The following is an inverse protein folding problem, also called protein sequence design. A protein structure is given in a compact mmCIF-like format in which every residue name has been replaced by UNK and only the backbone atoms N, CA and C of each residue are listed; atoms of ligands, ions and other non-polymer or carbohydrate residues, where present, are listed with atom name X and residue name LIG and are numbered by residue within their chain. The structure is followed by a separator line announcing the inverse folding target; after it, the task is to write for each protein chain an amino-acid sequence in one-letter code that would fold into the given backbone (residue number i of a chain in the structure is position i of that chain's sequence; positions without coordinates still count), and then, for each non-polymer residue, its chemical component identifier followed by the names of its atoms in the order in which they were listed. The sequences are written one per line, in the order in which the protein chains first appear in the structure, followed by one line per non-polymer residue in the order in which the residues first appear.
data_IF_256045827559
#
_entry.id   IF_256045827559
#
_cell.length_a   1.000
_cell.length_b   1.000
_cell.length_c   1.000
_cell.angle_alpha   90.00
_cell.angle_beta   90.00
_cell.angle_gamma   90.00
#
_symmetry.space_group_name_H-M   'P 1'
#
loop_
_entity.id
_entity.type
_entity.pdbx_description
1 polymer ?
#
# COMPACT_ATOMS: atom_id res chain seq x y z
N UNK A 1 27.45 -17.47 18.32
CA UNK A 1 26.52 -16.52 17.46
C UNK A 1 26.66 -16.67 15.87
N UNK A 2 25.40 -16.96 15.12
CA UNK A 2 25.30 -17.22 13.80
C UNK A 2 26.38 -16.63 12.75
N UNK A 3 26.99 -17.39 11.79
CA UNK A 3 27.27 -16.24 10.97
C UNK A 3 26.42 -15.27 9.81
N UNK A 4 25.97 -14.44 9.52
CA UNK A 4 25.13 -14.02 8.34
C UNK A 4 25.74 -14.65 7.39
N UNK A 5 24.96 -15.07 6.54
CA UNK A 5 25.07 -15.13 5.01
C UNK A 5 24.42 -13.80 3.91
N UNK A 6 24.67 -12.93 4.12
CA UNK A 6 24.24 -11.96 3.51
C UNK A 6 23.87 -11.71 1.69
N UNK A 7 24.66 -12.90 1.22
CA UNK A 7 24.05 -12.99 0.13
C UNK A 7 22.33 -13.78 0.36
N UNK A 8 21.93 -14.33 0.96
CA UNK A 8 20.69 -14.96 1.39
C UNK A 8 19.81 -13.48 2.16
N UNK A 9 20.20 -12.57 3.28
CA UNK A 9 19.50 -11.84 3.48
C UNK A 9 19.23 -10.85 2.18
N UNK A 10 20.59 -10.87 1.45
CA UNK A 10 20.33 -10.05 0.26
C UNK A 10 18.95 -10.29 -0.69
N UNK A 11 19.20 -11.86 -1.33
CA UNK A 11 18.01 -12.06 -2.10
C UNK A 11 16.33 -12.37 -1.08
N UNK A 12 16.15 -12.08 0.41
CA UNK A 12 15.17 -11.93 0.69
C UNK A 12 14.59 -10.15 0.84
N UNK A 13 15.86 -9.34 0.64
CA UNK A 13 15.62 -8.27 0.78
C UNK A 13 15.16 -7.84 -0.62
N UNK A 14 15.63 -8.29 -1.63
CA UNK A 14 15.00 -8.06 -3.26
C UNK A 14 14.00 -8.24 -3.23
N UNK A 15 13.33 -9.24 -3.00
CA UNK A 15 11.94 -10.08 -3.21
C UNK A 15 11.06 -8.95 -2.41
N UNK A 16 11.39 -8.60 -1.15
CA UNK A 16 10.53 -7.64 -0.46
C UNK A 16 10.22 -6.34 -1.12
N UNK A 17 11.95 -5.96 -1.41
CA UNK A 17 11.87 -4.30 -1.95
C UNK A 17 10.90 -4.69 -3.04
N UNK A 18 10.74 -6.05 -4.22
CA UNK A 18 9.81 -6.05 -5.24
C UNK A 18 8.29 -5.76 -4.99
N UNK A 19 8.36 -6.74 -3.96
CA UNK A 19 6.96 -6.46 -3.57
C UNK A 19 6.33 -5.11 -3.23
N UNK A 20 7.44 -4.60 -2.40
CA UNK A 20 7.10 -3.70 -1.27
C UNK A 20 7.09 -1.92 -2.88
N UNK A 21 7.90 -1.85 -3.75
CA UNK A 21 7.16 -0.94 -4.76
C UNK A 21 6.70 -1.53 -5.68
N UNK A 22 6.01 -2.69 -6.39
CA UNK A 22 5.00 -3.15 -6.75
C UNK A 22 3.60 -2.33 -6.22
N UNK A 23 3.50 -2.15 -4.67
CA UNK A 23 2.26 -1.67 -4.23
C UNK A 23 2.21 -0.08 -4.03
N UNK A 24 3.64 0.32 -3.46
CA UNK A 24 3.82 1.80 -3.28
C UNK A 24 4.63 2.58 -4.55
N UNK A 25 3.57 2.85 -5.07
CA UNK A 25 4.25 3.53 -6.37
C UNK A 25 5.24 5.12 -6.20
N UNK A 26 5.56 5.75 -5.29
CA UNK A 26 6.47 6.67 -4.72
C UNK A 26 7.97 6.30 -4.45
N UNK A 27 7.86 4.67 -4.09
CA UNK A 27 9.52 4.24 -4.60
C UNK A 27 9.61 3.11 -5.24
N UNK A 28 11.57 3.02 -5.55
CA UNK A 28 11.72 2.38 -6.44
C UNK A 28 12.19 1.37 -5.49
N UNK A 29 12.26 0.48 -6.52
CA UNK A 29 12.99 -1.03 -5.54
C UNK A 29 14.06 -1.21 -4.94
N UNK A 30 14.92 -0.02 -6.35
CA UNK A 30 16.52 -0.78 -5.77
C UNK A 30 16.74 0.20 -4.38
N UNK A 31 16.03 1.47 -4.59
CA UNK A 31 16.13 2.44 -3.24
C UNK A 31 15.74 1.56 -1.79
N UNK A 32 14.75 0.88 -2.13
CA UNK A 32 14.14 -0.06 -0.65
C UNK A 32 14.72 -0.92 -0.14
N UNK A 33 15.17 -2.08 -1.39
CA UNK A 33 16.45 -2.61 -1.30
C UNK A 33 17.43 -2.38 -0.53
N UNK A 34 18.10 -1.42 -0.95
CA UNK A 34 18.85 -0.50 -0.24
C UNK A 34 19.10 -0.26 1.24
N UNK A 35 17.92 0.41 1.69
CA UNK A 35 17.24 0.95 2.40
C UNK A 35 17.04 -0.15 3.46
N UNK A 36 16.44 -1.51 2.84
CA UNK A 36 16.29 -2.83 3.82
C UNK A 36 17.82 -3.37 4.08
N UNK A 37 18.72 -3.21 3.25
CA UNK A 37 20.14 -4.11 3.47
C UNK A 37 21.46 -2.91 4.63
N UNK A 38 20.72 -1.48 4.44
CA UNK A 38 21.69 -0.59 5.37
C UNK A 38 20.68 -0.74 6.11
N UNK A 39 19.75 -1.22 6.76
CA UNK A 39 19.14 -1.70 8.36
C UNK A 39 19.81 -2.56 8.50
N UNK A 40 19.70 -3.97 7.58
CA UNK A 40 20.11 -5.32 8.53
C UNK A 40 21.48 -4.78 8.71
N UNK A 41 22.81 -4.14 8.20
CA UNK A 41 23.62 -4.10 8.80
C UNK A 41 24.07 -3.26 9.86
N UNK A 42 23.34 -2.22 9.97
CA UNK A 42 22.92 -1.63 11.63
C UNK A 42 22.62 -2.53 12.44
N UNK A 43 21.86 -3.00 12.19
CA UNK A 43 20.90 -4.21 13.00
C UNK A 43 21.36 -5.70 13.29
N UNK A 44 22.95 -5.77 12.58
CA UNK A 44 23.35 -6.87 12.09
C UNK A 44 23.39 -8.60 13.36
N UNK A 45 23.28 -7.20 15.08
CA UNK A 45 23.60 -8.16 15.95
C UNK A 45 22.03 -9.10 17.14
N UNK A 46 21.18 -8.48 16.12
CA UNK A 46 19.49 -8.71 16.08
C UNK A 46 19.00 -9.83 15.37
N UNK A 47 19.87 -9.78 13.49
CA UNK A 47 19.94 -11.08 12.76
C UNK A 47 20.52 -12.00 13.05
N UNK A 48 21.17 -12.13 13.77
CA UNK A 48 22.56 -13.06 14.44
C UNK A 48 22.51 -13.66 15.29
N UNK A 49 20.97 -12.90 15.77
CA UNK A 49 20.43 -13.75 17.27
C UNK A 49 19.23 -14.28 16.98
N UNK A 50 18.75 -13.87 15.45
CA UNK A 50 17.19 -14.74 15.43
C UNK A 50 17.13 -14.77 13.95
N UNK A 51 18.43 -15.45 13.39
CA UNK A 51 18.67 -15.74 12.11
C UNK A 51 17.88 -16.94 11.52
N UNK A 52 16.79 -16.33 11.04
CA UNK A 52 15.53 -17.19 10.42
C UNK A 52 15.19 -16.37 8.91
N UNK A 53 14.55 -17.62 8.03
CA UNK A 53 13.82 -17.01 7.08
C UNK A 53 12.79 -16.21 7.67
N UNK A 54 11.69 -16.61 8.44
CA UNK A 54 10.66 -15.96 8.83
C UNK A 54 11.17 -14.86 9.40
N UNK A 55 12.09 -14.87 10.29
CA UNK A 55 12.58 -13.17 10.72
C UNK A 55 12.67 -12.41 9.85
N UNK A 56 13.54 -12.99 8.94
CA UNK A 56 14.71 -12.12 8.05
C UNK A 56 13.33 -11.71 7.05
N UNK A 57 12.20 -12.43 6.35
CA UNK A 57 11.23 -11.71 5.59
C UNK A 57 10.50 -10.34 6.54
N UNK A 58 10.11 -10.91 7.70
CA UNK A 58 9.43 -9.29 8.84
C UNK A 58 10.47 -8.43 8.54
N UNK A 59 11.54 -8.84 8.91
CA UNK A 59 12.41 -7.57 9.55
C UNK A 59 12.30 -6.90 7.75
N UNK A 60 12.72 -7.23 6.82
CA UNK A 60 12.83 -6.68 5.80
C UNK A 60 11.37 -5.74 5.39
N UNK A 61 10.29 -6.46 5.43
CA UNK A 61 8.46 -5.89 5.21
C UNK A 61 9.18 -4.88 6.11
N UNK A 62 9.17 -4.58 7.30
CA UNK A 62 8.93 -3.77 8.48
C UNK A 62 9.65 -2.75 7.56
N UNK A 63 11.33 -3.30 7.76
CA UNK A 63 12.45 -1.85 7.21
C UNK A 63 11.89 -1.37 6.08
N UNK A 64 11.39 -1.66 5.24
CA UNK A 64 10.85 -1.78 3.71
C UNK A 64 9.79 -0.74 3.84
N UNK A 65 8.66 -0.96 4.56
CA UNK A 65 7.25 -0.54 4.91
C UNK A 65 7.46 1.06 5.05
N UNK A 66 8.49 1.27 6.16
CA UNK A 66 9.18 2.63 6.92
C UNK A 66 9.64 3.36 6.05
N UNK A 67 10.82 3.00 5.13
CA UNK A 67 10.93 3.65 4.61
C UNK A 67 10.16 3.92 3.53
N UNK A 68 9.39 3.31 2.56
CA UNK A 68 8.23 3.79 1.70
C UNK A 68 7.07 4.47 2.08
N UNK A 69 6.98 4.31 3.67
CA UNK A 69 5.97 5.33 4.42
C UNK A 69 6.90 6.89 4.72
N UNK A 70 7.85 6.71 5.23
CA UNK A 70 8.83 8.28 4.72
C UNK A 70 9.01 8.94 3.53
N UNK A 71 9.02 7.93 2.33
CA UNK A 71 9.24 8.70 0.69
C UNK A 71 8.26 9.44 0.96
N UNK A 72 6.65 8.58 1.43
CA UNK A 72 5.27 8.74 0.77
C UNK A 72 5.22 10.38 1.55
N UNK A 73 5.67 10.20 3.42
CA UNK A 73 5.53 11.36 3.58
C UNK A 73 5.56 12.51 2.92
N UNK A 74 7.27 12.44 2.43
CA UNK A 74 7.86 13.74 2.28
C UNK A 74 7.46 14.03 0.91
N UNK A 75 6.65 13.07 0.03
CA UNK A 75 6.61 13.61 -1.04
C UNK A 75 4.73 14.14 -1.09
N UNK A 76 4.36 13.73 -0.32
CA UNK A 76 3.34 14.15 0.02
C UNK A 76 3.07 16.11 0.28
N UNK A 77 3.99 16.26 1.83
CA UNK A 77 4.60 17.75 1.46
C UNK A 77 4.98 18.66 0.50
N UNK A 78 5.88 17.87 0.16
CA UNK A 78 6.78 18.56 -1.28
C UNK A 78 5.70 18.93 -2.44
N UNK A 79 4.55 17.48 -2.87
CA UNK A 79 3.84 17.98 -4.17
C UNK A 79 2.61 18.35 -4.08
N UNK A 80 1.78 18.49 -1.96
CA UNK A 80 0.77 18.73 -1.79
C UNK A 80 -0.46 17.61 -2.02
N UNK A 81 0.07 16.67 -2.58
CA UNK A 81 -0.81 15.60 -3.27
C UNK A 81 -0.11 14.17 -2.61
N UNK A 82 -1.59 13.71 -1.81
CA UNK A 82 -1.50 12.12 -1.79
C UNK A 82 -1.26 11.03 -2.61
N UNK A 83 -0.09 10.36 -1.91
CA UNK A 83 -0.10 8.76 -2.71
C UNK A 83 -0.95 7.34 -1.62
N UNK A 84 -1.42 7.45 -2.81
CA UNK A 84 -2.88 5.96 -2.10
C UNK A 84 -1.91 4.69 -2.41
N UNK A 85 -1.43 3.58 -1.54
CA UNK A 85 -1.85 2.48 -1.51
C UNK A 85 -3.01 1.41 -1.78
N UNK A 86 -3.12 0.28 -2.81
CA UNK A 86 -3.67 -0.56 -3.01
C UNK A 86 -4.51 -1.13 -1.97
N UNK A 87 -4.42 -1.13 -0.35
CA UNK A 87 -4.79 -1.30 0.53
C UNK A 87 -5.69 0.06 0.85
N UNK A 88 -4.90 1.32 1.22
CA UNK A 88 -5.77 1.94 0.78
C UNK A 88 -7.14 2.42 0.09
N UNK A 89 -6.97 1.86 -1.06
CA UNK A 89 -7.46 1.63 -2.36
C UNK A 89 -8.75 0.63 -2.00
N UNK A 90 -8.33 -0.46 -1.18
CA UNK A 90 -9.24 -1.37 -0.84
C UNK A 90 -10.28 -0.76 0.42
N UNK A 91 -9.51 0.10 1.57
CA UNK A 91 -10.58 0.38 2.26
C UNK A 91 -11.36 1.17 1.79
N UNK A 92 -11.26 2.02 0.54
CA UNK A 92 -12.19 3.08 -0.14
C UNK A 92 -13.44 2.22 -0.91
N UNK A 93 -12.75 1.32 -1.41
CA UNK A 93 -14.00 0.47 -1.97
C UNK A 93 -15.01 -0.04 -0.83
N UNK A 94 -14.66 -0.66 0.29
CA UNK A 94 -15.16 -1.38 1.57
C UNK A 94 -16.16 -0.24 1.85
N UNK A 95 -16.02 1.38 1.73
CA UNK A 95 -16.74 2.31 2.00
C UNK A 95 -18.16 2.58 1.54
N UNK A 96 -18.15 1.71 0.31
CA UNK A 96 -19.33 1.70 -1.11
C UNK A 96 -20.47 1.06 -0.24
N UNK A 97 -20.57 0.33 0.51
CA UNK A 97 -21.57 0.29 1.07
C UNK A 97 -22.63 0.85 1.55
N UNK A 98 -21.89 1.80 2.76
CA UNK A 98 -22.19 3.12 3.23
C UNK A 98 -23.23 3.94 3.11
N UNK A 99 -23.96 4.46 3.15
CA UNK A 99 -24.58 5.57 2.89
C UNK A 99 -23.75 7.59 3.54
N UNK A 100 -23.62 8.24 2.47
CA UNK A 100 -23.06 9.34 3.28
C UNK A 100 -23.07 9.81 4.64
N UNK A 101 -24.12 9.68 5.20
CA UNK A 101 -24.90 9.72 6.45
C UNK A 101 -24.02 9.47 7.56
N UNK A 102 -23.75 7.64 7.53
CA UNK A 102 -23.25 6.66 8.13
C UNK A 102 -21.86 6.77 7.85
N UNK A 103 -21.18 7.35 6.93
CA UNK A 103 -19.87 7.51 6.68
C UNK A 103 -19.80 9.27 7.25
N UNK A 104 -20.80 10.12 7.50
CA UNK A 104 -20.75 11.27 8.36
C UNK A 104 -20.73 10.88 10.01
N UNK A 105 -21.04 10.30 10.37
CA UNK A 105 -21.21 9.33 11.54
C UNK A 105 -19.71 8.65 12.04
N UNK A 106 -18.81 8.43 11.23
CA UNK A 106 -17.53 7.47 11.57
C UNK A 106 -16.85 8.86 11.72
N UNK A 107 -16.85 9.77 10.26
CA UNK A 107 -15.97 11.11 10.43
C UNK A 107 -16.17 11.94 11.97
N UNK A 108 -15.81 11.23 12.99
CA UNK A 108 -15.77 11.60 14.32
C UNK A 108 -14.84 11.69 15.46
N UNK A 109 -13.86 10.82 15.03
CA UNK A 109 -12.76 10.71 15.89
C UNK A 109 -12.07 12.36 15.97
N UNK A 110 -11.49 12.97 16.42
CA UNK A 110 -10.90 13.82 16.82
C UNK A 110 -9.76 14.00 15.77
N UNK A 111 -9.61 14.83 14.52
CA UNK A 111 -8.60 15.45 13.85
C UNK A 111 -7.64 15.98 15.18
N UNK A 112 -6.32 15.29 15.40
CA UNK A 112 -5.87 15.40 16.03
C UNK A 112 -4.55 17.00 15.71
N UNK A 113 -4.88 16.95 14.64
CA UNK A 113 -4.19 18.49 14.15
C UNK A 113 -2.83 18.21 13.88
N UNK A 114 -2.00 16.62 14.22
CA UNK A 114 -0.95 16.57 14.09
C UNK A 114 -0.36 15.16 13.30
N UNK A 115 -1.43 14.53 12.55
CA UNK A 115 -1.40 13.52 12.24
C UNK A 115 -2.35 13.96 10.64
N UNK A 116 -1.51 14.40 9.20
CA UNK A 116 -1.50 14.53 8.43
C UNK A 116 -1.70 13.46 7.54
N UNK A 117 -2.67 12.33 8.13
CA UNK A 117 -2.62 11.17 7.26
C UNK A 117 -4.09 10.98 6.94
N UNK A 118 -4.02 11.72 5.49
CA UNK A 118 -5.15 11.47 4.73
C UNK A 118 -6.09 9.84 4.90
N UNK A 119 -5.73 8.60 5.53
CA UNK A 119 -6.42 7.38 6.20
C UNK A 119 -7.50 8.15 6.75
N UNK A 120 -7.57 9.27 7.30
CA UNK A 120 -8.83 9.77 8.17
C UNK A 120 -9.90 10.22 7.00
N UNK A 121 -9.59 11.01 5.79
CA UNK A 121 -10.45 11.06 5.65
C UNK A 121 -11.23 10.31 3.88
N UNK A 122 -11.74 9.38 4.50
CA UNK A 122 -12.93 8.20 3.91
C UNK A 122 -13.73 8.97 2.74
N UNK A 123 -14.23 10.49 3.49
CA UNK A 123 -15.08 10.88 1.95
C UNK A 123 -14.29 10.91 0.92
N UNK A 124 -12.94 11.87 0.59
CA UNK A 124 -12.05 11.97 -0.32
C UNK A 124 -11.71 10.92 -1.03
N UNK A 125 -11.26 9.86 -0.26
CA UNK A 125 -10.69 8.82 -0.81
C UNK A 125 -11.80 8.03 -1.20
N UNK A 126 -13.07 7.73 -0.56
CA UNK A 126 -14.30 7.40 -2.13
C UNK A 126 -14.70 7.60 -3.00
N UNK A 127 -14.34 9.02 -3.01
CA UNK A 127 -14.65 10.02 -3.99
C UNK A 127 -13.88 9.75 -5.38
N UNK A 128 -12.35 9.79 -4.96
CA UNK A 128 -11.55 9.29 -5.71
C UNK A 128 -11.84 8.29 -6.44
N UNK A 129 -11.67 7.09 -5.45
CA UNK A 129 -12.20 5.76 -6.08
C UNK A 129 -13.34 5.45 -7.00
N UNK A 130 -14.02 6.55 -6.57
CA UNK A 130 -15.62 6.12 -7.43
C UNK A 130 -15.18 6.56 -9.08
N UNK A 131 -14.36 7.89 -9.17
CA UNK A 131 -13.84 8.11 -10.25
C UNK A 131 -13.16 7.49 -10.76
N UNK A 132 -12.71 6.88 -10.55
CA UNK A 132 -10.47 5.98 -11.06
C UNK A 132 -11.41 4.63 -11.03
N UNK A 133 -12.34 3.79 -10.38
CA UNK A 133 -13.35 2.88 -11.03
C UNK A 133 -14.15 3.01 -12.31
N UNK A 134 -14.78 3.86 -12.48
CA UNK A 134 -15.06 4.18 -14.12
C UNK A 134 -14.30 4.15 -14.85
N UNK A 135 -13.30 4.42 -14.56
CA UNK A 135 -12.02 4.75 -15.80
C UNK A 135 -11.50 3.23 -16.06
N UNK A 136 -11.44 2.43 -14.77
CA UNK A 136 -11.43 0.32 -15.08
C UNK A 136 -11.60 -0.20 -16.05
N UNK A 137 -11.06 -1.59 -16.85
CA UNK A 137 -11.76 -2.20 -17.76
C UNK A 137 -13.15 -2.78 -17.05
N UNK A 138 -14.43 -2.65 -17.81
CA UNK A 138 -15.25 -3.28 -16.87
C UNK A 138 -15.42 -4.43 -15.96
N UNK A 139 -14.96 -5.84 -16.49
CA UNK A 139 -14.33 -6.97 -16.35
C UNK A 139 -13.39 -6.70 -14.96
N UNK A 140 -12.79 -5.64 -14.78
CA UNK A 140 -12.01 -5.27 -13.38
C UNK A 140 -12.84 -4.60 -12.55
N UNK A 141 -13.48 -4.05 -12.75
CA UNK A 141 -14.37 -3.13 -12.19
C UNK A 141 -15.41 -4.07 -11.52
N UNK A 142 -15.79 -4.88 -12.33
CA UNK A 142 -16.99 -6.02 -11.84
C UNK A 142 -16.04 -6.98 -10.87
N UNK A 143 -15.35 -7.58 -10.99
CA UNK A 143 -14.26 -8.22 -10.23
C UNK A 143 -14.18 -7.55 -8.48
N UNK A 144 -13.55 -6.36 -8.67
CA UNK A 144 -13.62 -5.55 -7.55
C UNK A 144 -15.02 -5.02 -6.65
N UNK A 145 -15.98 -4.92 -7.62
CA UNK A 145 -17.13 -4.17 -6.76
C UNK A 145 -17.30 -5.69 -6.10
N UNK A 146 -17.74 -6.52 -6.57
CA UNK A 146 -17.99 -8.29 -5.77
C UNK A 146 -17.09 -8.53 -4.85
N UNK A 147 -15.83 -8.76 -4.91
CA UNK A 147 -14.64 -8.94 -3.82
C UNK A 147 -14.98 -7.71 -2.60
N UNK A 148 -14.92 -6.42 -2.98
CA UNK A 148 -14.84 -5.63 -1.81
C UNK A 148 -15.91 -4.15 -1.57
N UNK A 149 -17.27 -4.40 -2.28
CA UNK A 149 -18.37 -3.75 -2.08
C UNK A 149 -19.34 -5.00 -1.74
N UNK A 150 -19.53 -6.02 -2.30
CA UNK A 150 -20.64 -6.98 -1.86
C UNK A 150 -19.97 -8.11 -1.09
N UNK A 151 -18.74 -7.50 -0.74
CA UNK A 151 -18.17 -8.70 0.41
C UNK A 151 -18.50 -10.28 -0.15
N UNK A 152 -18.36 -10.98 -1.63
CA UNK A 152 -18.77 -12.00 -1.98
C UNK A 152 -17.47 -12.49 -1.74
N UNK A 153 -17.32 -14.21 -1.57
CA UNK A 153 -15.99 -14.40 -2.07
C UNK A 153 -15.66 -15.01 -3.66
N UNK A 154 -13.99 -14.94 -3.61
CA UNK A 154 -13.68 -15.32 -5.19
C UNK A 154 -14.35 -16.56 -5.58
N UNK A 155 -15.00 -16.92 -6.90
CA UNK A 155 -14.80 -17.92 -7.78
C UNK A 155 -13.76 -18.94 -7.55
N UNK A 156 -12.79 -18.62 -7.89
CA UNK A 156 -11.59 -19.32 -7.98
C UNK A 156 -9.99 -18.50 -7.55
N UNK A 157 -9.23 -19.12 -7.68
CA UNK A 157 -7.65 -18.79 -7.87
C UNK A 157 -7.58 -17.36 -8.96
N UNK A 158 -7.98 -18.13 -10.04
CA UNK A 158 -8.03 -16.81 -11.00
C UNK A 158 -8.08 -15.23 -11.07
N UNK A 159 -10.05 -15.18 -10.24
CA UNK A 159 -10.17 -13.89 -9.94
C UNK A 159 -9.79 -13.50 -8.87
N UNK A 160 -9.30 -14.44 -7.15
CA UNK A 160 -8.78 -13.57 -6.48
C UNK A 160 -6.81 -12.89 -7.01
N UNK A 161 -6.13 -13.44 -7.89
CA UNK A 161 -5.05 -12.62 -8.27
C UNK A 161 -5.63 -11.63 -9.50
N UNK A 162 -6.99 -11.51 -10.03
CA UNK A 162 -7.50 -10.66 -10.84
C UNK A 162 -7.87 -9.73 -10.02
N UNK A 163 -8.61 -9.90 -8.71
CA UNK A 163 -8.87 -8.65 -7.83
C UNK A 163 -7.84 -8.31 -7.01
N UNK A 164 -6.97 -8.56 -6.68
CA UNK A 164 -5.54 -8.17 -5.87
C UNK A 164 -4.85 -7.45 -7.37
N UNK A 165 -4.69 -7.58 -8.93
CA UNK A 165 -3.78 -6.81 -9.44
C UNK A 165 -4.98 -5.66 -9.97
N UNK A 166 -6.38 -6.01 -9.78
CA UNK A 166 -7.05 -4.51 -9.81
C UNK A 166 -7.55 -3.59 -8.75
N UNK A 167 -7.02 -3.88 -7.76
CA UNK A 167 -6.61 -3.45 -6.50
C UNK A 167 -5.48 -2.38 -6.65
N UNK A 168 -4.51 -3.31 -7.31
CA UNK A 168 -3.05 -2.45 -7.90
C UNK A 168 -3.62 -1.48 -9.28
N UNK A 169 -4.34 -1.72 -9.78
CA UNK A 169 -4.64 -0.82 -10.86
C UNK A 169 -5.46 0.32 -10.46
N UNK A 170 -6.43 -0.01 -9.65
CA UNK A 170 -7.21 1.14 -9.29
C UNK A 170 -6.18 1.96 -8.36
N UNK A 171 -5.41 2.03 -7.44
CA UNK A 171 -4.80 2.58 -6.40
C UNK A 171 -3.88 3.90 -7.53
N UNK A 172 -3.15 2.68 -8.32
CA UNK A 172 -2.17 3.58 -9.62
C UNK A 172 -3.58 4.53 -10.36
N UNK A 173 -4.85 4.28 -10.88
CA UNK A 173 -5.59 4.86 -11.30
C UNK A 173 -6.07 6.34 -10.56
N UNK A 174 -6.21 6.12 -8.98
CA UNK A 174 -6.72 7.00 -8.45
C UNK A 174 -5.25 8.00 -8.42
N UNK A 175 -3.81 7.57 -8.14
CA UNK A 175 -2.52 8.26 -7.85
C UNK A 175 -2.84 9.03 -9.35
N UNK A 176 -3.00 8.35 -10.70
CA UNK A 176 -2.98 9.25 -11.71
C UNK A 176 -4.24 10.10 -12.00
N UNK A 177 -5.68 10.41 -11.25
CA UNK A 177 -6.13 11.07 -11.50
C UNK A 177 -5.92 12.48 -10.99
N UNK A 178 -5.02 12.08 -9.20
CA UNK A 178 -4.88 12.89 -8.20
C UNK A 178 -3.96 14.24 -9.35
N UNK A 179 -2.78 13.34 -9.82
CA UNK A 179 -1.96 13.96 -10.87
C UNK A 179 -2.48 14.83 -11.92
N UNK A 180 -3.84 14.38 -12.44
CA UNK A 180 -4.36 14.91 -14.13
C UNK A 180 -5.12 16.49 -13.66
N UNK A 181 -5.33 17.01 -12.42
CA UNK A 181 -6.58 17.98 -12.17
C UNK A 181 -5.40 19.28 -12.31
N UNK A 182 -4.11 19.06 -12.21
CA UNK A 182 -3.11 19.89 -12.26
C UNK A 182 -2.15 20.50 -13.20
N UNK A 183 -2.61 20.28 -14.57
CA UNK A 183 -2.37 19.84 -15.86
C UNK A 183 -3.30 20.74 -17.02
#
# INVERSE_FOLDING_TARGET
MTEIDWAHVADIADKTARSIASAWSVVEKDDVKQAILLHAYERRTLIEKNYTDTFLWQFAKKAGTQYASKERDARDVEDGKYYYTPDEAKLALATFVYSDEEIGQMLGREDDLLSCRITDNLVSARLDASLALNRLPAKQREVLMRRYVYGMPPKDDTERKASNRGLDALARQMNRDLRKVTA
#
